data_IF_138503657009
#
_entry.id   IF_138503657009
#
_cell.length_a   1.000
_cell.length_b   1.000
_cell.length_c   1.000
_cell.angle_alpha   90.00
_cell.angle_beta   90.00
_cell.angle_gamma   90.00
#
_symmetry.space_group_name_H-M   'P 1'
#
loop_
_entity.id
_entity.type
_entity.pdbx_description
1 polymer ?
#
# COMPACT_ATOMS: atom_id res chain seq x y z
N UNK A 1 -6.54 4.07 1.18
CA UNK A 1 -7.68 4.85 0.89
C UNK A 1 -8.06 5.66 2.13
N UNK A 2 -7.41 6.08 2.71
CA UNK A 2 -8.17 6.28 4.19
C UNK A 2 -9.32 7.25 3.84
N UNK A 3 -8.99 8.21 2.78
CA UNK A 3 -10.52 9.32 2.68
C UNK A 3 -11.87 8.38 2.64
N UNK A 4 -11.56 7.15 1.93
CA UNK A 4 -12.83 6.21 1.66
C UNK A 4 -12.66 4.95 3.28
N UNK A 5 -11.94 4.81 3.47
CA UNK A 5 -11.84 4.25 4.83
C UNK A 5 -11.96 2.40 3.98
N UNK A 6 -11.04 2.17 3.03
CA UNK A 6 -10.54 0.78 2.33
C UNK A 6 -9.31 0.52 2.14
N UNK A 7 -8.82 -0.69 2.48
CA UNK A 7 -7.70 -1.15 1.95
C UNK A 7 -8.15 -2.17 0.97
N UNK A 8 -7.00 -2.19 -0.06
CA UNK A 8 -6.98 -2.60 -1.33
C UNK A 8 -5.20 -3.97 -1.56
N UNK A 9 -6.35 -4.85 -1.89
CA UNK A 9 -4.87 -5.98 -2.01
C UNK A 9 -4.67 -6.38 -3.08
N UNK A 10 -3.18 -6.41 -4.25
CA UNK A 10 -3.41 -6.94 -5.40
C UNK A 10 -2.15 -7.88 -5.42
N UNK A 11 -2.38 -8.72 -6.13
CA UNK A 11 -1.33 -10.35 -6.36
C UNK A 11 -0.93 -10.01 -7.84
N UNK A 12 0.99 -9.43 -7.70
CA UNK A 12 1.53 -9.96 -9.10
C UNK A 12 0.61 -8.41 -9.61
N UNK A 13 0.10 -7.62 -9.33
CA UNK A 13 -0.09 -6.26 -10.20
C UNK A 13 -1.76 -6.65 -10.41
N UNK A 14 -2.42 -8.10 -10.22
CA UNK A 14 -3.79 -7.85 -10.47
C UNK A 14 -4.71 -7.51 -8.86
N UNK A 15 -5.49 -6.74 -8.73
CA UNK A 15 -6.78 -6.55 -8.06
C UNK A 15 -7.30 -7.63 -7.42
N UNK A 16 -7.09 -8.21 -5.95
CA UNK A 16 -7.93 -9.00 -5.72
C UNK A 16 -9.76 -8.83 -5.11
N UNK A 17 -9.78 -7.84 -5.35
CA UNK A 17 -11.42 -6.99 -4.64
C UNK A 17 -11.19 -5.89 -5.73
N UNK A 18 -12.56 -5.30 -6.41
CA UNK A 18 -12.95 -3.80 -6.84
C UNK A 18 -13.31 -2.79 -5.38
N UNK A 19 -13.88 -3.47 -4.49
CA UNK A 19 -14.71 -3.36 -3.80
C UNK A 19 -13.85 -2.91 -2.57
N UNK A 20 -12.62 -3.14 -2.20
CA UNK A 20 -11.81 -3.39 -1.52
C UNK A 20 -12.32 -3.95 0.06
N UNK A 21 -12.07 -3.82 1.51
CA UNK A 21 -11.73 -4.34 2.47
C UNK A 21 -12.21 -2.92 3.32
N UNK A 22 -13.05 -2.91 4.11
CA UNK A 22 -13.62 -1.92 4.90
C UNK A 22 -12.50 -2.21 6.43
N UNK A 23 -12.38 -0.72 6.37
CA UNK A 23 -11.54 -0.39 7.56
C UNK A 23 -12.13 0.49 8.75
N UNK A 24 -12.40 -0.06 9.43
CA UNK A 24 -12.95 0.87 11.31
C UNK A 24 -12.08 2.08 11.23
N UNK A 25 -12.98 3.18 11.32
CA UNK A 25 -12.70 4.38 11.64
C UNK A 25 -11.43 4.43 12.58
N UNK A 26 -10.38 5.37 12.68
CA UNK A 26 -8.78 5.17 13.96
C UNK A 26 -9.84 6.07 15.21
N UNK A 27 -11.30 6.63 15.47
CA UNK A 27 -11.80 7.14 16.42
C UNK A 27 -12.47 5.71 16.67
N UNK A 28 -12.49 4.89 16.30
CA UNK A 28 -13.46 3.81 16.87
C UNK A 28 -12.47 2.36 17.32
N UNK A 29 -11.51 1.93 16.12
CA UNK A 29 -10.71 0.89 16.19
C UNK A 29 -9.69 0.88 17.86
N UNK A 30 -9.74 2.18 18.93
CA UNK A 30 -9.16 2.16 20.31
C UNK A 30 -7.98 2.30 20.26
N UNK A 31 -7.20 2.09 19.05
CA UNK A 31 -5.70 2.54 18.99
C UNK A 31 -4.82 3.89 18.27
N UNK A 32 -5.87 4.55 17.82
CA UNK A 32 -5.63 5.81 16.84
C UNK A 32 -4.60 5.64 15.41
N UNK A 33 -4.32 4.40 15.64
CA UNK A 33 -3.39 4.13 14.44
C UNK A 33 -3.33 2.79 13.25
N UNK A 34 -3.13 2.65 12.06
CA UNK A 34 -3.20 1.47 11.58
C UNK A 34 -1.75 1.07 11.53
N UNK A 35 -1.24 -0.09 11.70
CA UNK A 35 0.08 -0.88 11.18
C UNK A 35 -0.42 -1.88 9.85
N UNK A 36 0.78 -2.41 9.27
CA UNK A 36 1.21 -3.03 7.94
C UNK A 36 1.75 -4.11 8.66
N UNK A 37 1.29 -5.48 8.70
CA UNK A 37 1.46 -6.95 9.44
C UNK A 37 1.43 -7.96 8.61
N UNK A 38 2.07 -8.98 8.77
CA UNK A 38 3.05 -9.78 7.94
C UNK A 38 3.09 -11.03 8.71
N UNK A 39 2.50 -12.22 8.60
CA UNK A 39 2.10 -13.33 9.29
C UNK A 39 2.09 -14.61 8.66
N UNK A 40 2.76 -15.65 9.06
CA UNK A 40 2.89 -16.49 8.60
C UNK A 40 2.37 -18.01 9.89
N UNK A 41 1.56 -18.81 9.48
CA UNK A 41 0.70 -19.78 10.75
C UNK A 41 1.14 -21.11 9.96
N UNK A 42 2.52 -21.49 8.83
CA UNK A 42 2.56 -22.61 8.36
C UNK A 42 4.56 -22.83 9.29
N UNK A 43 4.65 -23.81 9.35
CA UNK A 43 5.60 -24.64 10.38
C UNK A 43 7.24 -24.45 9.64
N UNK A 44 6.76 -23.89 8.87
CA UNK A 44 8.30 -23.78 7.70
C UNK A 44 8.82 -22.24 7.99
N UNK A 45 10.31 -22.01 7.70
CA UNK A 45 10.43 -20.64 7.80
C UNK A 45 10.19 -19.97 6.08
N UNK A 46 9.94 -18.46 6.19
CA UNK A 46 9.98 -17.89 5.18
C UNK A 46 10.33 -16.37 5.39
N UNK A 47 10.73 -15.59 4.21
CA UNK A 47 11.48 -14.92 4.19
C UNK A 47 10.74 -13.79 3.65
N UNK A 48 10.17 -12.59 4.13
CA UNK A 48 9.31 -11.80 3.02
C UNK A 48 10.36 -10.60 3.19
N UNK A 49 9.77 -9.23 2.03
CA UNK A 49 11.03 -8.85 1.77
C UNK A 49 9.76 -7.63 1.61
N UNK A 50 9.75 -6.47 2.13
CA UNK A 50 8.82 -5.25 2.18
C UNK A 50 9.64 -4.20 1.58
N UNK A 51 8.86 -3.70 0.48
CA UNK A 51 9.33 -2.49 -0.47
C UNK A 51 8.33 -0.87 -0.08
N UNK A 52 8.71 -0.26 0.61
CA UNK A 52 7.85 1.31 1.05
C UNK A 52 8.01 2.24 0.24
N UNK A 53 8.77 2.00 -1.43
CA UNK A 53 9.04 2.80 -1.93
C UNK A 53 10.73 3.34 -2.32
N UNK A 54 11.13 3.14 -1.08
CA UNK A 54 12.44 3.78 -0.95
C UNK A 54 14.34 2.83 -1.52
N UNK A 55 13.82 1.91 -3.00
CA UNK A 55 14.58 1.19 -3.53
C UNK A 55 15.45 0.37 -3.20
N UNK A 56 14.98 -0.38 -1.69
CA UNK A 56 15.56 -1.27 -0.72
C UNK A 56 15.69 -2.69 -2.15
N UNK A 57 14.94 -3.04 -3.15
CA UNK A 57 14.79 -4.03 -3.66
C UNK A 57 15.03 -3.48 -5.26
N UNK A 58 15.31 -4.57 -6.04
CA UNK A 58 16.07 -4.24 -7.20
C UNK A 58 14.25 -5.07 -7.93
N UNK A 59 13.72 -3.39 -8.70
CA UNK A 59 12.22 -3.84 -9.11
C UNK A 59 12.50 -4.32 -10.61
N UNK A 60 11.48 -5.05 -11.16
CA UNK A 60 11.63 -5.63 -12.35
C UNK A 60 11.65 -4.63 -13.23
N UNK A 61 9.97 -3.93 -12.82
CA UNK A 61 9.38 -2.75 -13.51
C UNK A 61 8.80 -1.43 -12.95
N UNK A 62 9.79 -1.01 -12.71
CA UNK A 62 9.79 0.12 -11.73
C UNK A 62 8.64 1.02 -11.64
N UNK A 63 7.81 1.56 -11.07
CA UNK A 63 6.57 2.37 -11.48
C UNK A 63 6.81 3.38 -10.43
N UNK A 64 6.85 4.69 -10.98
CA UNK A 64 7.04 6.08 -9.72
C UNK A 64 6.11 6.08 -9.46
N UNK A 65 5.82 6.64 -7.78
CA UNK A 65 4.71 7.29 -7.36
C UNK A 65 4.34 8.93 -8.18
N UNK A 66 3.04 9.10 -7.61
CA UNK A 66 2.85 9.97 -8.28
C UNK A 66 3.33 11.91 -8.23
N UNK A 67 4.54 11.67 -6.86
CA UNK A 67 5.30 12.49 -6.73
C UNK A 67 6.52 11.94 -6.86
N UNK A 68 6.96 11.35 -7.37
CA UNK A 68 8.62 10.66 -7.93
C UNK A 68 9.37 10.81 -6.80
N UNK A 69 9.05 10.68 -5.34
CA UNK A 69 9.73 10.02 -4.23
C UNK A 69 10.11 8.50 -4.04
N UNK A 70 9.18 7.61 -4.79
CA UNK A 70 9.51 6.28 -4.26
C UNK A 70 8.35 5.34 -5.51
N UNK A 71 9.16 4.47 -5.43
CA UNK A 71 8.52 3.49 -6.65
C UNK A 71 7.68 2.06 -6.21
N UNK A 72 7.08 1.63 -7.00
CA UNK A 72 6.04 0.19 -6.99
C UNK A 72 6.83 -1.08 -8.03
N UNK A 73 6.90 -1.79 -7.74
CA UNK A 73 6.95 -3.04 -8.78
C UNK A 73 5.72 -3.23 -9.37
N UNK A 74 4.55 -2.90 -9.25
CA UNK A 74 3.01 -2.44 -10.25
C UNK A 74 2.64 -1.28 -9.58
N UNK A 75 1.64 -0.84 -10.88
CA UNK A 75 1.08 0.32 -10.45
C UNK A 75 -0.01 0.10 -9.90
N UNK A 76 -0.34 1.03 -8.74
CA UNK A 76 -1.71 0.55 -8.10
C UNK A 76 -2.57 1.37 -9.46
N UNK A 77 -3.59 0.10 -9.44
CA UNK A 77 -4.65 0.11 -9.91
C UNK A 77 -6.13 0.03 -9.89
N UNK A 78 -6.80 0.79 -8.99
CA UNK A 78 -8.19 0.83 -8.00
C UNK A 78 -9.14 0.93 -9.52
N UNK A 79 -9.58 -0.05 -10.02
CA UNK A 79 -10.91 0.51 -11.16
C UNK A 79 -12.27 0.79 -10.42
N UNK A 80 -12.85 1.87 -10.39
CA UNK A 80 -14.32 2.41 -10.12
C UNK A 80 -14.12 3.65 -8.91
N UNK A 81 -13.23 4.53 -9.64
CA UNK A 81 -13.18 5.40 -8.77
C UNK A 81 -12.79 6.43 -10.10
N UNK A 82 -13.91 7.33 -10.06
CA UNK A 82 -14.26 8.68 -11.21
C UNK A 82 -13.14 9.97 -11.22
N UNK A 83 -12.11 9.70 -10.33
CA UNK A 83 -11.26 10.90 -10.25
C UNK A 83 -9.53 10.00 -9.83
N UNK A 84 -9.07 10.53 -10.79
CA UNK A 84 -7.76 10.08 -11.05
C UNK A 84 -6.85 10.10 -9.81
N UNK A 85 -7.47 8.90 -8.86
CA UNK A 85 -6.40 9.20 -7.10
C UNK A 85 -4.81 8.95 -7.79
N UNK A 86 -4.27 9.69 -6.92
CA UNK A 86 -3.06 9.78 -6.77
C UNK A 86 -2.28 8.89 -5.68
N UNK A 87 -1.59 8.40 -5.85
CA UNK A 87 -1.07 7.12 -5.12
C UNK A 87 0.47 7.12 -4.38
N UNK A 88 0.83 7.13 -3.25
CA UNK A 88 2.13 7.86 -2.70
C UNK A 88 2.65 6.47 -2.04
N UNK A 89 3.81 6.26 -2.33
CA UNK A 89 4.50 5.09 -1.54
C UNK A 89 4.97 5.82 -0.61
N UNK A 90 4.65 5.00 0.57
CA UNK A 90 4.87 4.78 2.16
C UNK A 90 6.52 5.15 2.45
N UNK A 91 6.77 6.27 2.24
CA UNK A 91 8.50 6.62 2.08
C UNK A 91 8.77 7.62 2.83
N UNK A 92 10.02 7.64 3.18
CA UNK A 92 10.32 9.01 4.12
C UNK A 92 10.30 10.32 3.48
N UNK A 93 10.25 10.22 2.36
CA UNK A 93 10.13 11.79 1.59
C UNK A 93 9.05 12.30 1.62
N UNK A 94 7.64 11.12 1.22
CA UNK A 94 6.29 11.56 1.25
C UNK A 94 6.20 11.98 2.39
N UNK A 95 6.60 10.99 3.54
CA UNK A 95 5.78 10.73 5.45
C UNK A 95 6.74 12.55 5.50
N UNK A 96 8.03 12.87 4.81
CA UNK A 96 8.28 14.42 5.32
C UNK A 96 7.50 15.63 4.80
N UNK A 97 6.48 15.27 3.71
CA UNK A 97 6.27 16.44 2.44
C UNK A 97 4.55 16.22 3.18
N UNK A 98 4.05 14.87 3.20
CA UNK A 98 2.21 15.06 3.51
C UNK A 98 1.85 14.22 5.43
N UNK A 99 3.21 14.07 5.60
CA UNK A 99 2.81 13.54 7.00
C UNK A 99 2.44 14.39 8.26
#
# INVERSE_FOLDING_TARGET
>A
DLDNMKAYLSKNGTLQSSTGIDLEPLASNGTGHYMFFVGDNNAGSRTCEANFGNGFQSLSSAVADDNGHGAFEFSPNITGDSEAKKFFACCSKNLAEFG
#
